data_IF_004041133877
#
_entry.id   IF_004041133877
#
_cell.length_a   1.000
_cell.length_b   1.000
_cell.length_c   1.000
_cell.angle_alpha   90.00
_cell.angle_beta   90.00
_cell.angle_gamma   90.00
#
_symmetry.space_group_name_H-M   'P 1'
#
loop_
_entity.id
_entity.type
_entity.pdbx_description
1 polymer ?
#
# COMPACT_ATOMS: atom_id res chain seq x y z
N UNK A 1 -0.15 -20.29 -3.22
CA UNK A 1 1.12 -19.71 -2.70
C UNK A 1 0.45 -18.07 -2.71
N UNK A 2 0.32 -17.42 -1.84
CA UNK A 2 -0.34 -15.82 -1.68
C UNK A 2 0.69 -15.15 -2.67
N UNK A 3 -0.27 -14.42 -4.02
CA UNK A 3 0.41 -14.14 -5.37
C UNK A 3 0.50 -12.66 -4.07
N UNK A 4 1.40 -12.13 -4.03
CA UNK A 4 1.81 -10.56 -3.75
C UNK A 4 2.23 -9.78 -4.58
N UNK A 5 0.51 -8.56 -5.06
CA UNK A 5 1.29 -8.13 -5.79
C UNK A 5 1.88 -6.82 -5.30
N UNK A 6 3.07 -6.13 -5.57
CA UNK A 6 3.52 -5.07 -5.71
C UNK A 6 2.90 -3.69 -6.07
N UNK A 7 2.68 -2.93 -5.13
CA UNK A 7 2.07 -1.36 -6.15
C UNK A 7 3.12 -0.48 -5.68
N UNK A 8 3.63 0.08 -6.36
CA UNK A 8 4.56 1.36 -6.09
C UNK A 8 3.31 2.50 -6.57
N UNK A 9 3.70 3.53 -5.51
CA UNK A 9 3.14 4.59 -6.17
C UNK A 9 3.85 6.01 -5.70
N UNK A 10 4.69 6.75 -6.31
CA UNK A 10 5.36 8.10 -5.88
C UNK A 10 4.56 8.54 -6.27
N UNK A 11 4.97 9.83 -5.02
CA UNK A 11 4.27 11.22 -4.66
C UNK A 11 5.66 12.27 -6.10
N UNK A 12 4.27 12.43 -7.59
CA UNK A 12 4.43 13.07 -8.46
C UNK A 12 4.92 14.69 -7.42
N UNK A 13 6.29 14.94 -7.10
CA UNK A 13 7.06 16.56 -6.95
C UNK A 13 8.30 15.72 -7.93
N UNK A 14 8.74 16.92 -8.69
CA UNK A 14 9.74 16.68 -9.80
C UNK A 14 10.86 17.56 -8.97
N UNK A 15 10.75 17.45 -7.41
CA UNK A 15 12.24 18.07 -6.81
C UNK A 15 12.73 17.02 -5.57
N UNK A 16 13.92 16.34 -6.32
CA UNK A 16 14.63 15.48 -5.60
C UNK A 16 14.32 15.26 -3.83
N UNK A 17 13.56 14.41 -4.12
CA UNK A 17 13.02 13.38 -3.04
C UNK A 17 13.42 12.34 -2.67
N UNK A 18 15.18 12.31 -2.16
CA UNK A 18 15.54 10.26 -2.10
C UNK A 18 14.97 9.83 -0.65
N UNK A 19 13.53 10.01 -0.87
CA UNK A 19 12.72 9.68 0.42
C UNK A 19 12.86 8.06 0.06
N UNK A 20 13.88 7.29 1.10
CA UNK A 20 13.53 6.03 1.82
C UNK A 20 12.15 5.79 2.05
N UNK A 21 11.54 5.29 0.92
CA UNK A 21 9.97 5.09 0.90
C UNK A 21 9.85 3.74 1.64
N UNK A 22 9.57 3.30 3.11
CA UNK A 22 9.08 2.54 4.09
C UNK A 22 8.06 1.33 2.87
N UNK A 23 8.57 0.49 3.72
CA UNK A 23 7.81 -0.89 3.12
C UNK A 23 6.25 -1.19 3.98
N UNK A 24 4.95 -1.41 3.39
CA UNK A 24 4.12 -1.60 4.56
C UNK A 24 3.10 -2.75 3.89
N UNK A 25 2.94 -3.69 4.39
CA UNK A 25 2.32 -4.88 4.36
C UNK A 25 0.88 -4.81 5.05
N UNK A 26 -0.08 -5.29 4.27
CA UNK A 26 -1.41 -4.93 4.39
C UNK A 26 -2.46 -5.98 4.10
N UNK A 27 -3.54 -6.39 4.37
CA UNK A 27 -4.41 -7.62 3.54
C UNK A 27 -5.59 -6.61 3.19
N UNK A 28 -6.09 -6.88 1.68
CA UNK A 28 -6.59 -6.70 1.23
C UNK A 28 -7.79 -7.36 0.46
N UNK A 29 -9.13 -6.99 0.35
CA UNK A 29 -9.89 -7.88 -0.71
C UNK A 29 -9.93 -6.73 -1.90
N UNK A 30 -9.52 -7.94 -2.98
CA UNK A 30 -9.89 -7.18 -4.41
C UNK A 30 -10.29 -8.61 -5.12
N UNK A 31 -11.69 -8.02 -5.78
CA UNK A 31 -12.67 -9.07 -6.95
C UNK A 31 -13.21 -10.45 -5.80
N UNK A 32 -13.16 -10.16 -4.06
CA UNK A 32 -13.93 -10.97 -3.95
C UNK A 32 -12.64 -12.25 -3.33
N UNK A 33 -11.52 -11.97 -3.37
CA UNK A 33 -10.16 -12.42 -2.85
C UNK A 33 -9.46 -12.09 -1.87
N UNK A 34 -9.09 -12.80 -0.84
CA UNK A 34 -8.31 -11.84 0.37
C UNK A 34 -6.44 -12.44 0.19
N UNK A 35 -6.04 -11.14 -0.27
CA UNK A 35 -4.81 -11.17 -0.48
C UNK A 35 -3.84 -10.14 -0.13
N UNK A 36 -2.58 -10.32 0.33
CA UNK A 36 -1.22 -9.90 1.06
C UNK A 36 -0.84 -8.73 0.17
N UNK A 37 -0.92 -7.66 0.02
CA UNK A 37 -0.51 -6.41 -0.94
C UNK A 37 0.96 -5.52 0.46
N UNK A 38 2.07 -4.96 -0.36
CA UNK A 38 2.95 -4.50 -0.21
C UNK A 38 2.71 -2.98 -0.71
N UNK A 39 2.99 -1.77 0.02
CA UNK A 39 2.65 -0.31 -0.49
C UNK A 39 4.10 0.14 -0.27
N UNK A 40 4.76 0.91 -0.61
CA UNK A 40 6.04 1.88 -0.57
C UNK A 40 5.24 3.26 0.06
N UNK A 41 5.44 3.72 0.88
CA UNK A 41 5.26 5.19 1.46
C UNK A 41 6.43 5.50 2.44
N UNK A 42 5.90 6.69 2.90
CA UNK A 42 6.64 7.83 3.49
C UNK A 42 6.17 6.84 5.27
N UNK A 43 4.59 6.89 5.57
CA UNK A 43 3.84 6.52 6.82
C UNK A 43 2.93 5.59 6.52
N UNK A 44 2.31 4.56 8.12
CA UNK A 44 1.30 4.16 7.61
C UNK A 44 0.02 5.11 6.93
N UNK A 45 -0.17 5.90 7.25
CA UNK A 45 -0.87 7.10 7.16
C UNK A 45 -1.63 7.40 6.02
N UNK A 46 -0.25 7.31 4.75
CA UNK A 46 0.03 7.50 3.69
C UNK A 46 0.13 6.07 3.04
N UNK A 47 0.13 5.32 3.37
CA UNK A 47 0.15 3.93 2.96
C UNK A 47 -1.50 3.14 3.20
N UNK A 48 -2.09 3.73 4.03
CA UNK A 48 -3.28 3.39 4.16
C UNK A 48 -4.32 4.65 2.83
N UNK A 49 -4.31 5.66 2.60
CA UNK A 49 -4.25 6.21 1.57
C UNK A 49 -4.20 5.36 0.24
N UNK A 50 -2.94 5.23 0.06
CA UNK A 50 -2.89 4.50 -1.31
C UNK A 50 -3.71 3.77 -1.39
N UNK A 51 -3.35 2.07 -0.47
CA UNK A 51 -4.14 1.18 -0.06
C UNK A 51 -6.07 1.27 -0.60
N UNK A 52 -6.19 2.50 0.25
CA UNK A 52 -7.66 3.26 -0.08
C UNK A 52 -8.41 3.52 -1.44
N UNK A 53 -7.25 4.14 -2.25
CA UNK A 53 -7.52 4.70 -3.08
C UNK A 53 -6.81 3.37 -4.44
N UNK A 54 -6.62 2.13 -4.05
CA UNK A 54 -6.48 1.03 -4.84
C UNK A 54 -7.37 0.06 -5.10
N UNK A 55 -8.14 -0.39 -3.99
CA UNK A 55 -8.70 -1.36 -3.31
C UNK A 55 -10.03 -0.73 -3.21
N UNK A 56 -10.15 0.02 -2.50
CA UNK A 56 -11.42 1.26 -2.11
C UNK A 56 -11.47 0.66 -0.10
N UNK A 57 -12.01 1.96 0.48
CA UNK A 57 -11.91 2.25 1.83
C UNK A 57 -12.96 0.27 2.27
N UNK A 58 -13.66 0.27 1.88
CA UNK A 58 -14.17 -0.70 2.37
C UNK A 58 -13.35 -2.37 2.24
N UNK A 59 -12.54 -2.19 1.32
CA UNK A 59 -11.85 -3.68 1.21
C UNK A 59 -10.33 -3.42 1.70
N UNK A 60 -9.68 -2.78 2.27
CA UNK A 60 -8.62 -2.72 3.28
C UNK A 60 -9.25 -3.42 4.69
N UNK A 61 -8.51 -4.92 4.68
CA UNK A 61 -9.07 -5.36 6.02
C UNK A 61 -7.96 -4.99 7.08
N UNK A 62 -6.76 -4.82 7.18
CA UNK A 62 -5.96 -4.37 7.60
C UNK A 62 -5.15 -3.25 8.02
N UNK A 63 -4.84 -2.68 9.45
CA UNK A 63 -4.05 -1.39 8.95
C UNK A 63 -2.56 -1.83 8.71
N UNK A 64 -1.86 -1.10 7.70
CA UNK A 64 -0.35 -1.37 6.90
C UNK A 64 -0.06 -1.31 8.02
N UNK A 65 1.01 -2.37 8.14
CA UNK A 65 2.11 -3.02 8.88
C UNK A 65 3.78 -2.34 8.64
N UNK A 66 4.74 -1.87 8.89
CA UNK A 66 5.70 -1.53 8.02
C UNK A 66 6.69 -2.68 8.48
N UNK A 67 7.58 -3.19 7.20
CA UNK A 67 8.22 -4.23 7.41
C UNK A 67 9.63 -3.79 7.09
#
# INVERSE_FOLDING_TARGET
MPRCFRVVCTSANNNTINIVMKQFRATVRASGVVVTTVVYAENTTFATKILQALFGAGNVISIPAEI
#
